data_IF_114912396714
#
_entry.id   IF_114912396714
#
_cell.length_a   1.000
_cell.length_b   1.000
_cell.length_c   1.000
_cell.angle_alpha   90.00
_cell.angle_beta   90.00
_cell.angle_gamma   90.00
#
_symmetry.space_group_name_H-M   'P 1'
#
loop_
_entity.id
_entity.type
_entity.pdbx_description
1 polymer ?
#
# COMPACT_ATOMS: atom_id res chain seq x y z
N UNK A 1 24.64 -8.64 -0.74
CA UNK A 1 23.19 -9.71 -1.03
C UNK A 1 22.45 -9.25 -1.57
N UNK A 2 22.11 -7.95 -3.08
CA UNK A 2 21.21 -7.06 -3.00
C UNK A 2 20.82 -7.14 -4.46
N UNK A 3 21.09 -7.39 -5.52
CA UNK A 3 20.94 -7.69 -6.78
C UNK A 3 20.28 -8.87 -6.72
N UNK A 4 19.94 -10.02 -6.19
CA UNK A 4 19.33 -10.89 -6.38
C UNK A 4 17.64 -10.58 -6.21
N UNK A 5 17.69 -9.41 -5.11
CA UNK A 5 16.33 -9.44 -4.80
C UNK A 5 15.58 -8.35 -5.91
N UNK A 6 16.44 -7.60 -6.35
CA UNK A 6 15.96 -6.98 -7.77
C UNK A 6 15.34 -7.19 -9.05
N UNK A 7 16.28 -8.85 -9.37
CA UNK A 7 15.56 -9.84 -10.52
C UNK A 7 14.24 -10.35 -10.20
N UNK A 8 14.17 -11.03 -9.14
CA UNK A 8 13.16 -11.66 -8.63
C UNK A 8 11.64 -10.82 -8.71
N UNK A 9 12.42 -9.47 -7.70
CA UNK A 9 10.92 -8.25 -8.10
C UNK A 9 10.72 -7.87 -9.68
N UNK A 10 11.23 -7.54 -10.38
CA UNK A 10 11.00 -7.40 -11.43
C UNK A 10 10.62 -8.41 -12.48
N UNK A 11 11.44 -9.69 -12.39
CA UNK A 11 10.15 -10.97 -12.84
C UNK A 11 8.67 -10.33 -12.42
N UNK A 12 8.45 -10.62 -11.25
CA UNK A 12 7.45 -10.75 -10.44
C UNK A 12 6.08 -9.52 -10.79
N UNK A 13 6.84 -8.17 -11.07
CA UNK A 13 6.31 -7.42 -11.63
C UNK A 13 5.81 -7.46 -12.57
N UNK A 14 6.68 -8.14 -13.71
CA UNK A 14 6.46 -8.74 -15.22
C UNK A 14 5.11 -9.79 -15.01
N UNK A 15 5.55 -11.00 -14.36
CA UNK A 15 4.19 -11.81 -13.94
C UNK A 15 2.69 -11.31 -13.57
N UNK A 16 3.13 -10.40 -12.27
CA UNK A 16 1.72 -9.54 -12.31
C UNK A 16 0.89 -8.48 -13.14
N UNK A 17 2.18 -8.13 -14.03
CA UNK A 17 1.22 -6.90 -15.05
C UNK A 17 0.73 -7.62 -16.13
N UNK A 18 1.47 -9.11 -16.29
CA UNK A 18 0.74 -9.57 -17.42
C UNK A 18 -0.74 -10.16 -17.15
N UNK A 19 -0.39 -10.62 -16.03
CA UNK A 19 -1.93 -11.53 -15.14
C UNK A 19 -3.30 -10.10 -15.20
N UNK A 20 -2.90 -8.82 -14.97
CA UNK A 20 -3.77 -7.77 -14.73
C UNK A 20 -4.48 -7.76 -15.94
N UNK A 21 -3.56 -7.66 -17.25
CA UNK A 21 -3.54 -7.39 -18.92
C UNK A 21 -4.96 -8.60 -19.23
N UNK A 22 -4.55 -9.70 -18.79
CA UNK A 22 -5.65 -10.65 -18.78
C UNK A 22 -6.58 -10.85 -18.25
N UNK A 23 -6.69 -10.36 -16.98
CA UNK A 23 -8.20 -10.08 -16.39
C UNK A 23 -8.87 -8.75 -16.47
N UNK A 24 -8.11 -7.46 -17.31
CA UNK A 24 -8.86 -6.27 -18.09
C UNK A 24 -9.19 -7.41 -19.50
N UNK A 25 -9.05 -8.47 -20.55
CA UNK A 25 -9.20 -8.66 -21.71
C UNK A 25 -10.02 -9.90 -21.27
N UNK A 26 -9.92 -10.35 -20.05
CA UNK A 26 -11.33 -11.50 -19.52
C UNK A 26 -12.72 -10.74 -18.73
N UNK A 27 -12.42 -9.33 -18.27
CA UNK A 27 -13.82 -8.11 -18.06
C UNK A 27 -14.51 -7.93 -19.57
N UNK A 28 -13.39 -7.92 -20.29
CA UNK A 28 -14.34 -7.23 -21.69
C UNK A 28 -14.81 -8.48 -22.32
N UNK A 29 -14.55 -9.42 -22.12
CA UNK A 29 -14.95 -10.56 -23.22
C UNK A 29 -16.06 -10.91 -21.86
N UNK A 30 -16.45 -11.53 -20.59
CA UNK A 30 -17.81 -11.61 -19.90
C UNK A 30 -18.33 -10.93 -20.54
N UNK A 31 -18.47 -9.15 -20.17
CA UNK A 31 -19.39 -8.06 -20.49
C UNK A 31 -19.78 -8.22 -21.64
N UNK A 32 -19.55 -8.93 -22.94
CA UNK A 32 -19.40 -9.22 -24.31
C UNK A 32 -20.85 -10.16 -24.23
N UNK A 33 -20.45 -11.52 -23.24
CA UNK A 33 -21.30 -12.59 -23.29
C UNK A 33 -22.40 -12.35 -22.81
N UNK A 34 -22.18 -11.96 -21.02
CA UNK A 34 -23.41 -11.70 -20.56
C UNK A 34 -22.96 -11.14 -19.05
N UNK A 35 -23.18 -9.46 -19.24
CA UNK A 35 -23.02 -8.74 -18.05
C UNK A 35 -23.81 -9.36 -16.53
N UNK A 36 -23.25 -9.96 -15.84
CA UNK A 36 -23.71 -10.60 -14.46
C UNK A 36 -23.05 -9.48 -13.57
N UNK A 37 -23.66 -8.92 -13.01
CA UNK A 37 -23.49 -7.55 -12.00
C UNK A 37 -21.98 -8.68 -10.92
N UNK A 38 -22.42 -9.64 -10.42
CA UNK A 38 -21.73 -10.71 -9.70
C UNK A 38 -19.82 -10.95 -10.05
N UNK A 39 -20.23 -11.11 -11.79
CA UNK A 39 -18.99 -11.28 -12.30
C UNK A 39 -17.93 -10.01 -12.29
N UNK A 40 -18.88 -8.97 -12.68
CA UNK A 40 -18.01 -7.54 -13.07
C UNK A 40 -17.32 -7.51 -11.63
N UNK A 41 -18.21 -7.31 -10.36
CA UNK A 41 -17.78 -7.39 -9.29
C UNK A 41 -16.78 -8.03 -8.85
N UNK A 42 -16.68 -9.60 -9.14
CA UNK A 42 -15.27 -10.22 -9.21
C UNK A 42 -14.23 -9.75 -9.84
N UNK A 43 -14.21 -9.63 -11.08
CA UNK A 43 -13.25 -8.73 -11.88
C UNK A 43 -12.66 -7.59 -11.65
N UNK A 44 -13.28 -6.80 -10.75
CA UNK A 44 -13.07 -5.42 -10.61
C UNK A 44 -12.42 -5.77 -8.95
N UNK A 45 -12.71 -6.51 -8.35
CA UNK A 45 -11.54 -7.08 -7.15
C UNK A 45 -10.36 -7.61 -7.48
N UNK A 46 -10.95 -8.45 -8.56
CA UNK A 46 -9.32 -8.90 -8.75
C UNK A 46 -8.78 -7.88 -9.73
N UNK A 47 -8.87 -7.22 -10.75
CA UNK A 47 -8.03 -5.64 -11.12
C UNK A 47 -7.70 -5.33 -9.66
N UNK A 48 -8.59 -4.55 -8.89
CA UNK A 48 -7.89 -3.90 -7.58
C UNK A 48 -6.64 -4.52 -6.79
N UNK A 49 -6.90 -5.90 -6.84
CA UNK A 49 -5.93 -6.74 -6.24
C UNK A 49 -4.77 -6.97 -6.76
N UNK A 50 -4.60 -7.03 -8.17
CA UNK A 50 -3.26 -7.25 -8.83
C UNK A 50 -2.43 -5.70 -8.96
N UNK A 51 -3.46 -4.45 -8.80
CA UNK A 51 -2.98 -2.93 -8.68
C UNK A 51 -2.40 -2.51 -7.24
N UNK A 52 -2.76 -3.36 -6.45
CA UNK A 52 -2.36 -3.30 -5.03
C UNK A 52 -1.35 -4.10 -4.42
N UNK A 53 -0.79 -5.02 -5.64
CA UNK A 53 0.33 -5.94 -5.05
C UNK A 53 1.58 -4.83 -6.08
N UNK A 54 1.32 -4.62 -7.19
CA UNK A 54 2.26 -3.49 -7.98
C UNK A 54 2.52 -2.64 -7.22
N UNK A 55 1.65 -1.85 -6.43
CA UNK A 55 1.96 -0.53 -5.34
C UNK A 55 2.55 -0.93 -4.10
N UNK A 56 2.41 -2.30 -3.60
CA UNK A 56 3.27 -2.92 -2.56
C UNK A 56 4.77 -2.83 -3.16
N UNK A 57 4.60 -4.03 -4.64
CA UNK A 57 5.99 -3.84 -4.73
C UNK A 57 6.91 -3.08 -5.15
N UNK A 58 6.28 -2.11 -5.65
CA UNK A 58 7.35 -0.49 -6.27
C UNK A 58 7.55 0.49 -4.83
N UNK A 59 6.75 -0.14 -3.68
CA UNK A 59 6.59 0.84 -2.71
C UNK A 59 8.01 -0.28 -1.84
N UNK A 60 8.02 -1.22 -1.82
CA UNK A 60 8.67 -1.97 -1.05
C UNK A 60 10.41 -2.03 -1.40
N UNK A 61 10.55 -1.13 -2.89
CA UNK A 61 11.85 -0.73 -2.91
C UNK A 61 12.22 0.19 -2.78
N UNK A 62 11.47 1.41 -2.08
CA UNK A 62 11.78 2.44 -1.39
C UNK A 62 11.89 2.58 0.08
N UNK A 63 11.32 1.29 0.64
CA UNK A 63 12.01 1.09 2.44
C UNK A 63 12.78 0.78 2.73
N UNK A 64 14.14 1.87 2.44
CA UNK A 64 15.14 2.13 3.01
C UNK A 64 14.90 3.65 3.54
N UNK A 65 13.80 4.48 3.11
CA UNK A 65 13.72 6.01 3.27
C UNK A 65 12.43 6.30 3.98
N UNK A 66 11.97 5.80 5.20
CA UNK A 66 10.59 6.16 5.61
C UNK A 66 9.65 5.85 6.91
N UNK A 67 11.26 5.40 8.04
CA UNK A 67 11.18 5.97 9.00
C UNK A 67 11.44 7.28 9.39
N UNK A 68 10.68 8.12 9.15
CA UNK A 68 9.33 8.21 10.94
C UNK A 68 8.62 8.92 10.34
N UNK A 69 7.05 8.85 10.50
CA UNK A 69 5.73 8.85 10.13
C UNK A 69 5.72 9.70 11.81
N UNK A 70 6.04 11.06 12.09
CA UNK A 70 5.39 11.90 12.76
C UNK A 70 4.47 11.36 14.09
N UNK A 71 4.96 11.35 15.16
CA UNK A 71 4.26 11.18 16.45
C UNK A 71 4.66 12.77 16.94
N UNK A 72 3.75 13.72 16.68
CA UNK A 72 4.40 15.46 17.54
C UNK A 72 3.54 15.05 18.74
N UNK A 73 4.47 15.88 20.04
CA UNK A 73 3.66 16.26 20.49
C UNK A 73 3.32 17.29 20.68
N UNK A 74 1.95 17.97 20.70
CA UNK A 74 1.65 19.09 20.58
C UNK A 74 1.75 19.79 22.17
N UNK A 75 2.16 20.59 21.85
CA UNK A 75 2.66 22.11 22.83
C UNK A 75 1.42 21.79 23.75
N UNK A 76 1.82 21.08 25.42
CA UNK A 76 0.90 21.56 26.86
C UNK A 76 1.84 22.19 27.52
N UNK A 77 1.65 23.83 26.68
CA UNK A 77 1.66 24.53 28.11
C UNK A 77 1.03 24.94 29.03
N UNK A 78 1.28 23.88 30.04
CA UNK A 78 0.59 23.85 31.70
C UNK A 78 1.28 24.60 32.93
N UNK A 79 1.53 25.38 33.19
CA UNK A 79 2.19 25.79 34.40
C UNK A 79 1.41 25.14 35.44
N UNK A 80 2.36 24.86 36.63
CA UNK A 80 2.09 23.79 37.71
C UNK A 80 2.63 25.15 38.75
N UNK A 81 1.69 26.01 39.28
CA UNK A 81 1.92 26.64 40.39
C UNK A 81 2.63 26.07 41.70
N UNK A 82 4.14 25.46 42.10
CA UNK A 82 4.49 25.08 43.05
C UNK A 82 4.98 26.04 44.20
N UNK A 83 3.73 26.21 44.90
CA UNK A 83 3.85 26.80 46.42
C UNK A 83 4.11 26.04 47.11
N UNK A 84 5.56 26.72 48.39
CA UNK A 84 5.65 26.21 49.20
C UNK A 84 7.23 25.93 49.58
N UNK A 85 8.36 25.81 50.35
CA UNK A 85 8.27 26.73 51.68
C UNK A 85 9.16 27.07 52.61
N UNK A 86 9.29 28.19 53.05
CA UNK A 86 9.92 28.13 54.44
C UNK A 86 11.15 27.27 55.26
N UNK A 87 12.23 27.67 55.30
CA UNK A 87 13.36 27.64 56.27
C UNK A 87 14.52 27.79 55.58
N UNK A 88 15.38 28.28 56.81
CA UNK A 88 15.84 28.82 57.72
C UNK A 88 17.05 29.76 58.02
#
# INVERSE_FOLDING_TARGET
MESAFTWENKALINELTQGLEKAKQLRIHLCSTCPSEAQDLLLRRIISTFEKALMILKWGGSVGQAQECAVLPVRGVFGIRGWKSKKR
#
